data_IF_864104426637
#
_entry.id   IF_864104426637
#
_cell.length_a   1.000
_cell.length_b   1.000
_cell.length_c   1.000
_cell.angle_alpha   90.00
_cell.angle_beta   90.00
_cell.angle_gamma   90.00
#
_symmetry.space_group_name_H-M   'P 1'
#
loop_
_entity.id
_entity.type
_entity.pdbx_description
1 polymer ?
#
# COMPACT_ATOMS: atom_id res chain seq x y z
N UNK A 1 -3.30 16.31 1.49
CA UNK A 1 -3.06 17.67 2.14
C UNK A 1 -3.73 18.49 1.54
N UNK A 2 -4.05 19.55 2.06
CA UNK A 2 -5.20 20.84 2.34
C UNK A 2 -4.10 21.52 3.30
N UNK A 3 -3.97 21.57 4.30
CA UNK A 3 -3.61 22.30 5.13
C UNK A 3 -2.59 21.78 6.29
N UNK A 4 -1.40 22.06 6.50
CA UNK A 4 -0.78 22.23 7.68
C UNK A 4 -0.23 23.27 8.71
N UNK A 5 -0.19 22.87 9.97
CA UNK A 5 0.27 23.70 11.06
C UNK A 5 1.18 22.58 11.18
N UNK A 6 2.70 23.36 12.08
CA UNK A 6 4.10 22.92 12.56
C UNK A 6 4.99 24.12 13.11
N UNK A 7 5.15 22.99 13.78
CA UNK A 7 6.92 24.41 14.06
C UNK A 7 8.23 23.71 13.73
N UNK A 8 9.03 24.71 13.70
CA UNK A 8 10.62 24.30 13.49
C UNK A 8 11.29 24.36 14.30
N UNK A 9 12.64 23.65 14.00
CA UNK A 9 13.53 23.50 15.49
C UNK A 9 14.17 24.78 16.11
N UNK A 10 14.00 25.87 15.25
CA UNK A 10 13.99 27.47 16.24
C UNK A 10 12.64 28.02 17.14
N UNK A 11 11.92 26.75 16.81
CA UNK A 11 10.22 27.66 17.92
C UNK A 11 9.65 28.09 16.82
N UNK A 12 9.91 28.63 15.68
CA UNK A 12 9.18 29.53 14.90
C UNK A 12 7.98 28.35 14.28
N UNK A 13 6.74 28.64 14.31
CA UNK A 13 5.55 28.30 13.98
C UNK A 13 4.90 28.59 13.19
N UNK A 14 4.46 27.88 12.13
CA UNK A 14 3.52 28.34 10.67
C UNK A 14 2.64 27.32 10.61
N UNK A 15 1.02 27.83 9.76
CA UNK A 15 0.15 27.37 9.24
C UNK A 15 -0.49 28.05 8.00
N UNK A 16 0.02 26.98 7.22
CA UNK A 16 -0.38 27.29 5.97
C UNK A 16 -1.94 27.45 5.23
N UNK A 17 -2.78 27.67 6.56
CA UNK A 17 -4.07 27.50 6.31
C UNK A 17 -4.50 29.65 6.08
N UNK A 18 -3.45 30.13 6.99
CA UNK A 18 -3.32 31.34 7.22
C UNK A 18 -2.94 32.28 6.12
N UNK A 19 -3.60 33.40 5.71
CA UNK A 19 -3.25 34.78 4.64
C UNK A 19 -1.66 35.24 5.34
N UNK A 20 -0.92 35.42 4.26
CA UNK A 20 0.48 35.83 4.39
C UNK A 20 1.69 35.24 5.17
N UNK A 21 0.96 33.61 5.17
CA UNK A 21 2.40 33.04 5.60
C UNK A 21 3.36 32.58 4.99
N UNK A 22 3.10 32.70 3.57
CA UNK A 22 4.21 32.14 2.70
C UNK A 22 5.31 33.54 2.62
N UNK A 23 4.80 35.02 2.81
CA UNK A 23 5.91 35.52 2.69
C UNK A 23 6.38 36.20 4.15
N UNK A 24 5.86 35.50 5.59
CA UNK A 24 5.98 35.15 6.65
C UNK A 24 7.58 34.10 6.87
N UNK A 25 7.27 33.14 6.07
CA UNK A 25 8.27 32.05 5.67
C UNK A 25 9.45 32.43 5.39
N UNK A 26 9.64 32.91 3.93
CA UNK A 26 10.64 33.61 3.23
C UNK A 26 11.21 34.50 4.08
N UNK A 27 10.84 35.48 5.01
CA UNK A 27 11.16 36.72 5.46
C UNK A 27 11.63 35.86 6.79
N UNK A 28 11.09 35.30 7.61
CA UNK A 28 11.61 34.28 8.98
C UNK A 28 12.59 33.41 8.75
N UNK A 29 12.32 32.40 7.63
CA UNK A 29 13.35 31.27 7.37
C UNK A 29 14.50 32.00 6.17
N UNK A 30 14.86 32.96 5.18
CA UNK A 30 15.71 33.23 4.25
C UNK A 30 16.62 31.91 4.02
N UNK A 31 16.91 31.30 4.84
CA UNK A 31 18.36 30.29 4.48
C UNK A 31 17.79 29.18 4.29
N UNK A 32 16.61 28.41 4.78
CA UNK A 32 15.72 27.84 4.85
C UNK A 32 15.02 27.39 3.29
N UNK A 33 14.36 28.80 2.95
CA UNK A 33 13.61 29.06 2.13
C UNK A 33 14.35 29.09 0.48
N UNK A 34 15.83 29.65 0.80
CA UNK A 34 16.61 29.90 -0.55
C UNK A 34 17.41 28.26 -0.82
N UNK A 35 17.43 27.95 0.27
CA UNK A 35 17.91 26.11 0.19
C UNK A 35 17.38 25.33 -0.75
N UNK A 36 15.83 25.32 -0.28
CA UNK A 36 14.73 24.48 -0.44
C UNK A 36 14.65 24.76 -2.11
N UNK A 37 14.90 26.40 -2.61
CA UNK A 37 14.49 27.09 -4.31
C UNK A 37 16.13 26.21 -4.52
N UNK A 38 17.36 26.35 -4.16
CA UNK A 38 18.37 26.01 -4.80
C UNK A 38 18.27 24.42 -5.12
N UNK A 39 17.80 23.55 -4.06
CA UNK A 39 17.58 22.22 -4.47
C UNK A 39 16.22 21.65 -5.33
N UNK A 40 15.31 22.77 -5.72
CA UNK A 40 14.58 22.48 -6.61
C UNK A 40 14.84 22.66 -8.19
N UNK A 41 15.98 24.31 -7.97
CA UNK A 41 17.06 24.18 -9.34
C UNK A 41 18.35 23.46 -9.52
N UNK A 42 18.49 22.75 -8.35
CA UNK A 42 19.34 21.72 -9.06
C UNK A 42 18.45 20.05 -9.61
N UNK A 43 18.10 20.09 -9.01
CA UNK A 43 16.54 18.61 -9.72
C UNK A 43 16.35 19.15 -10.86
N UNK A 44 15.92 20.53 -11.01
CA UNK A 44 14.93 20.60 -12.68
C UNK A 44 16.20 21.02 -13.79
N UNK A 45 17.57 21.44 -13.50
CA UNK A 45 18.67 21.28 -14.09
C UNK A 45 18.94 19.97 -14.61
N UNK A 46 18.45 18.73 -14.04
CA UNK A 46 18.71 17.76 -14.63
C UNK A 46 17.38 16.58 -14.80
N UNK A 47 17.50 16.90 -16.35
CA UNK A 47 16.15 16.16 -16.95
C UNK A 47 16.14 14.12 -16.20
N UNK A 48 17.31 13.56 -16.10
CA UNK A 48 16.82 12.42 -15.78
C UNK A 48 16.63 12.31 -14.36
N UNK A 49 17.26 13.10 -13.38
CA UNK A 49 16.56 13.18 -11.79
C UNK A 49 14.81 13.53 -11.92
N UNK A 50 14.41 14.76 -13.05
CA UNK A 50 13.21 15.12 -13.01
C UNK A 50 12.13 13.43 -13.31
N UNK A 51 13.04 12.95 -14.39
CA UNK A 51 12.07 11.76 -15.18
C UNK A 51 12.02 10.34 -13.72
N UNK A 52 13.17 10.44 -13.07
CA UNK A 52 13.31 9.26 -12.14
C UNK A 52 12.24 9.71 -10.99
N UNK A 53 12.47 11.01 -10.50
CA UNK A 53 11.45 11.52 -9.77
C UNK A 53 10.24 11.23 -9.91
N UNK A 54 9.57 11.26 -11.50
CA UNK A 54 8.04 11.56 -11.77
C UNK A 54 7.67 10.29 -12.30
N UNK A 55 8.77 8.97 -12.10
CA UNK A 55 8.48 7.49 -12.06
C UNK A 55 8.46 6.65 -11.27
N UNK A 56 8.97 7.24 -10.23
CA UNK A 56 9.22 6.68 -8.85
C UNK A 56 7.87 6.92 -7.76
N UNK A 57 7.27 8.17 -8.13
CA UNK A 57 5.74 9.28 -7.34
C UNK A 57 4.66 8.75 -8.34
N UNK A 58 4.73 8.08 -9.70
CA UNK A 58 3.48 7.25 -10.42
C UNK A 58 3.04 6.46 -9.63
N UNK A 59 3.57 5.56 -8.83
CA UNK A 59 3.77 4.49 -8.20
C UNK A 59 3.51 4.66 -6.24
N UNK A 60 2.98 3.74 -5.58
CA UNK A 60 3.11 4.43 -4.03
C UNK A 60 4.40 4.40 -3.44
N UNK A 61 5.09 5.18 -2.88
CA UNK A 61 6.50 5.57 -2.41
C UNK A 61 6.23 6.66 -1.04
N UNK A 62 6.65 6.13 -0.09
CA UNK A 62 6.97 6.86 1.26
C UNK A 62 8.82 6.77 1.47
N UNK A 63 9.63 6.20 0.53
CA UNK A 63 11.17 6.14 0.95
C UNK A 63 11.30 7.78 1.24
N UNK A 64 11.88 7.84 2.38
CA UNK A 64 13.01 9.02 2.44
C UNK A 64 11.95 10.00 2.46
N UNK A 65 11.90 11.47 2.10
CA UNK A 65 11.46 12.19 1.79
C UNK A 65 10.93 12.34 0.59
N UNK A 66 9.48 13.20 0.28
CA UNK A 66 8.55 13.26 -0.64
C UNK A 66 9.23 14.27 -1.60
N UNK A 67 10.33 13.94 -2.57
CA UNK A 67 10.88 14.68 -3.38
C UNK A 67 9.92 14.87 -4.70
N UNK A 68 8.94 14.50 -5.10
CA UNK A 68 7.97 14.72 -6.02
C UNK A 68 7.62 16.97 -5.45
N UNK A 69 7.92 16.99 -4.40
CA UNK A 69 7.20 18.20 -3.91
C UNK A 69 8.10 19.34 -4.23
N UNK A 70 9.26 19.36 -4.67
CA UNK A 70 10.33 20.21 -5.40
C UNK A 70 10.08 20.15 -6.84
N UNK A 71 8.92 19.28 -7.13
CA UNK A 71 8.20 19.27 -8.81
C UNK A 71 7.47 19.89 -9.12
N UNK A 72 6.14 19.15 -8.01
CA UNK A 72 4.73 19.54 -7.75
C UNK A 72 4.58 21.12 -7.13
N UNK A 73 5.45 21.63 -6.66
CA UNK A 73 4.83 23.25 -5.61
C UNK A 73 6.44 24.21 -6.08
N UNK A 74 5.88 25.53 -6.41
CA UNK A 74 7.18 26.53 -6.54
C UNK A 74 7.59 27.47 -5.54
N UNK A 75 6.95 27.46 -4.47
CA UNK A 75 6.89 28.11 -3.56
C UNK A 75 7.66 27.43 -1.76
N UNK A 76 8.64 28.06 -1.42
CA UNK A 76 9.18 27.13 -0.73
C UNK A 76 8.41 26.64 0.62
N UNK A 77 7.74 27.24 1.07
CA UNK A 77 6.57 26.79 2.06
C UNK A 77 5.61 25.96 1.80
N UNK A 78 5.23 25.93 0.45
CA UNK A 78 4.49 24.36 -0.04
C UNK A 78 5.41 23.35 -0.51
N UNK A 79 6.43 23.58 -0.48
CA UNK A 79 7.83 22.36 -0.70
C UNK A 79 7.67 21.97 0.82
N UNK A 80 8.03 22.58 1.93
CA UNK A 80 8.05 21.86 2.80
C UNK A 80 7.36 21.36 3.46
N UNK A 81 5.96 22.14 3.88
CA UNK A 81 4.72 21.54 3.88
C UNK A 81 4.63 20.41 3.60
N UNK A 82 5.16 19.70 2.51
CA UNK A 82 4.63 18.59 1.35
C UNK A 82 6.13 17.94 2.01
N UNK A 83 7.14 18.15 2.16
CA UNK A 83 8.20 17.04 2.45
C UNK A 83 8.31 16.60 4.12
N UNK A 84 7.23 17.48 5.02
CA UNK A 84 6.45 16.65 6.34
C UNK A 84 5.66 16.00 5.99
N UNK A 85 5.12 15.64 5.18
CA UNK A 85 3.91 14.41 5.12
C UNK A 85 5.79 13.27 4.67
N UNK A 86 5.28 12.29 5.57
CA UNK A 86 6.13 11.30 5.84
C UNK A 86 7.66 11.18 6.35
N UNK A 87 7.79 12.51 6.98
CA UNK A 87 9.25 12.74 7.23
C UNK A 87 9.69 12.42 8.45
N UNK A 88 8.40 11.26 9.40
CA UNK A 88 9.11 10.99 10.36
C UNK A 88 9.55 11.93 11.54
N UNK A 89 8.96 12.67 11.55
CA UNK A 89 8.88 14.11 12.80
C UNK A 89 11.09 14.62 12.66
N UNK A 90 11.71 14.42 11.57
CA UNK A 90 13.23 14.38 11.44
C UNK A 90 13.26 16.20 10.51
N UNK A 91 11.97 16.98 10.22
CA UNK A 91 12.25 18.20 9.50
C UNK A 91 11.42 19.41 10.67
N UNK A 92 10.33 18.99 11.17
CA UNK A 92 8.95 19.73 12.46
C UNK A 92 8.59 19.17 12.91
N UNK A 93 8.14 20.01 14.24
CA UNK A 93 6.98 19.29 15.14
C UNK A 93 5.38 19.57 14.10
N UNK A 94 4.59 18.61 13.23
CA UNK A 94 3.24 18.57 12.92
C UNK A 94 2.34 19.20 14.06
N UNK A 95 1.75 19.93 14.41
CA UNK A 95 0.71 20.39 15.24
C UNK A 95 -0.56 19.85 14.92
N UNK A 96 -0.74 20.20 13.73
CA UNK A 96 -2.27 20.22 13.05
C UNK A 96 -2.11 20.20 11.67
N UNK A 97 -3.09 18.99 11.00
CA UNK A 97 -3.56 19.09 9.81
C UNK A 97 -4.59 18.90 8.93
N UNK A 98 -5.03 19.57 8.02
CA UNK A 98 -6.46 20.25 7.05
C UNK A 98 -6.55 18.67 6.06
N UNK A 99 -7.13 17.63 5.94
CA UNK A 99 -6.83 17.04 5.42
C UNK A 99 -8.90 16.88 4.16
N UNK A 100 -8.34 17.10 3.32
CA UNK A 100 -9.30 16.76 1.96
C UNK A 100 -9.88 15.07 2.13
N UNK A 101 -11.54 15.26 2.50
CA UNK A 101 -12.24 13.91 2.68
C UNK A 101 -12.69 13.76 1.64
N UNK A 102 -12.84 12.40 1.03
CA UNK A 102 -13.18 11.93 -0.29
C UNK A 102 -14.78 11.30 0.48
N UNK A 103 -15.62 11.23 -0.87
CA UNK A 103 -17.01 10.73 -0.29
C UNK A 103 -17.13 9.39 0.38
N UNK A 104 -17.63 9.19 1.06
CA UNK A 104 -17.97 7.45 1.54
C UNK A 104 -19.84 7.78 1.00
N UNK A 105 -19.78 6.78 -0.30
CA UNK A 105 -21.00 6.72 -0.47
C UNK A 105 -21.87 5.90 0.10
N UNK A 106 -23.01 5.55 -0.15
CA UNK A 106 -24.08 5.29 0.95
C UNK A 106 -23.97 3.66 0.68
N UNK A 107 -24.23 3.38 -0.80
CA UNK A 107 -24.55 2.25 -1.55
C UNK A 107 -23.08 1.17 -1.78
N UNK A 108 -22.99 0.13 -1.10
CA UNK A 108 -21.58 -0.82 -1.50
C UNK A 108 -22.02 -2.30 -1.89
N UNK A 109 -21.06 -2.77 -2.67
CA UNK A 109 -21.20 -3.96 -3.04
C UNK A 109 -19.87 -4.75 -3.21
N UNK A 110 -19.51 -5.49 -2.48
CA UNK A 110 -17.91 -5.83 -1.90
C UNK A 110 -18.12 -7.67 -2.58
N UNK A 111 -16.93 -8.01 -3.45
CA UNK A 111 -17.28 -9.35 -3.65
C UNK A 111 -15.21 -10.25 -3.07
N UNK A 112 -15.68 -11.35 -2.90
CA UNK A 112 -14.60 -11.90 -3.03
C UNK A 112 -14.28 -13.16 -4.16
N UNK A 113 -13.69 -13.02 -4.82
CA UNK A 113 -13.09 -13.91 -6.06
C UNK A 113 -12.00 -14.85 -5.35
N UNK A 114 -11.71 -16.07 -5.71
CA UNK A 114 -10.54 -17.05 -5.40
C UNK A 114 -10.39 -17.48 -7.41
N UNK A 115 -8.53 -17.48 -7.33
CA UNK A 115 -8.00 -17.51 -8.75
C UNK A 115 -7.38 -18.93 -8.46
N UNK A 116 -7.37 -19.60 -9.48
CA UNK A 116 -6.16 -20.61 -9.17
C UNK A 116 -4.88 -20.33 -9.76
N UNK A 117 -4.38 -18.94 -9.60
CA UNK A 117 -2.75 -18.62 -9.80
C UNK A 117 -3.04 -16.95 -9.46
N UNK A 118 -1.69 -16.25 -9.15
CA UNK A 118 -1.48 -14.97 -8.92
C UNK A 118 -2.01 -14.03 -10.19
N UNK A 119 -1.46 -15.11 -11.11
CA UNK A 119 -0.95 -14.30 -12.72
C UNK A 119 -2.27 -14.10 -12.96
N UNK A 120 -3.76 -15.02 -13.02
CA UNK A 120 -4.94 -15.09 -13.33
C UNK A 120 -5.69 -13.94 -12.34
N UNK A 121 -5.11 -13.92 -11.08
CA UNK A 121 -6.30 -12.81 -9.64
C UNK A 121 -5.26 -11.61 -11.23
N UNK A 122 -4.46 -11.39 -11.19
CA UNK A 122 -3.97 -10.15 -11.37
C UNK A 122 -4.19 -9.27 -12.94
N UNK A 123 -4.12 -10.71 -13.55
CA UNK A 123 -4.52 -9.98 -15.02
C UNK A 123 -6.60 -9.38 -14.94
N UNK A 124 -7.03 -10.04 -14.16
CA UNK A 124 -8.15 -9.75 -13.84
C UNK A 124 -8.53 -8.31 -12.80
N UNK A 125 -7.39 -7.43 -12.85
CA UNK A 125 -7.52 -6.38 -11.78
C UNK A 125 -8.02 -5.15 -12.50
N UNK A 126 -7.34 -4.90 -14.18
CA UNK A 126 -7.71 -3.48 -15.06
C UNK A 126 -8.91 -3.87 -15.22
N UNK A 127 -9.75 -5.22 -15.15
CA UNK A 127 -11.05 -5.32 -15.59
C UNK A 127 -11.79 -4.56 -14.13
N UNK A 128 -11.65 -4.72 -13.39
CA UNK A 128 -12.31 -4.74 -11.84
C UNK A 128 -12.08 -3.07 -11.55
N UNK A 129 -11.03 -2.62 -12.32
CA UNK A 129 -10.22 -1.19 -11.94
C UNK A 129 -10.76 -0.07 -13.12
N UNK A 130 -11.40 -0.70 -14.14
CA UNK A 130 -11.98 -0.12 -15.37
C UNK A 130 -13.85 0.02 -15.01
N UNK A 131 -14.10 -0.94 -14.39
CA UNK A 131 -15.14 -0.92 -13.76
C UNK A 131 -16.11 0.02 -12.71
N UNK A 132 -15.04 0.22 -12.19
CA UNK A 132 -15.29 1.59 -11.33
C UNK A 132 -14.69 1.10 -9.84
N UNK A 133 -14.15 -0.25 -9.59
CA UNK A 133 -13.71 -0.80 -7.81
C UNK A 133 -13.02 0.63 -7.37
N UNK A 134 -13.54 0.68 -6.22
CA UNK A 134 -13.35 1.37 -5.32
C UNK A 134 -11.54 1.18 -4.18
N UNK A 135 -12.14 -0.40 -4.18
CA UNK A 135 -10.86 -1.16 -3.40
C UNK A 135 -10.77 -2.08 -4.23
N UNK A 136 -9.43 -2.82 -4.67
CA UNK A 136 -9.13 -4.08 -4.88
C UNK A 136 -8.29 -4.70 -4.33
N UNK A 137 -8.25 -5.68 -3.39
CA UNK A 137 -7.46 -6.06 -2.44
C UNK A 137 -6.42 -7.93 -2.75
N UNK A 138 -5.64 -7.83 -2.47
CA UNK A 138 -5.18 -8.99 -2.78
C UNK A 138 -4.82 -9.83 -1.69
N UNK A 139 -4.89 -11.42 -1.70
CA UNK A 139 -4.51 -12.28 -0.87
C UNK A 139 -3.79 -13.67 -1.29
N UNK A 140 -2.52 -13.88 -0.74
CA UNK A 140 -2.53 -14.94 -1.12
C UNK A 140 -2.61 -16.12 -0.38
N UNK A 141 -2.73 -17.48 -0.84
CA UNK A 141 -2.95 -18.87 -0.82
C UNK A 141 -2.80 -18.64 1.22
N UNK A 142 -1.45 -18.53 1.43
CA UNK A 142 -1.37 -18.67 3.30
C UNK A 142 -2.20 -17.53 3.70
N UNK A 143 -2.37 -16.56 3.39
CA UNK A 143 -3.23 -15.48 3.77
C UNK A 143 -4.94 -15.46 3.85
N UNK A 144 -5.19 -16.59 2.90
CA UNK A 144 -6.87 -17.02 2.89
C UNK A 144 -6.53 -18.39 3.91
N UNK A 145 -5.73 -19.16 3.81
CA UNK A 145 -5.91 -20.29 5.09
C UNK A 145 -5.95 -19.98 6.53
N UNK A 146 -5.86 -18.54 6.62
CA UNK A 146 -5.73 -17.97 8.17
C UNK A 146 -7.24 -17.82 8.02
N UNK A 147 -7.87 -17.71 7.07
CA UNK A 147 -9.77 -17.93 7.73
C UNK A 147 -10.17 -18.60 8.17
N UNK A 148 -9.52 -20.05 8.54
CA UNK A 148 -9.90 -21.20 9.77
C UNK A 148 -9.93 -20.97 10.67
N UNK A 149 -9.53 -19.07 11.28
CA UNK A 149 -9.52 -18.67 12.61
C UNK A 149 -10.77 -17.89 12.68
N UNK A 150 -10.87 -17.90 11.58
CA UNK A 150 -12.51 -16.23 11.85
C UNK A 150 -13.83 -17.43 11.61
N UNK A 151 -14.66 -16.71 12.32
CA UNK A 151 -16.03 -17.36 12.20
C UNK A 151 -16.73 -17.04 11.03
N UNK A 152 -17.51 -18.12 10.67
CA UNK A 152 -18.30 -18.36 9.42
C UNK A 152 -17.37 -17.50 7.79
N UNK A 153 -16.51 -17.92 7.50
CA UNK A 153 -15.60 -17.81 6.46
C UNK A 153 -16.21 -17.82 5.33
N UNK A 154 -16.28 -17.30 4.47
CA UNK A 154 -16.85 -17.44 3.04
C UNK A 154 -17.05 -18.30 1.81
N UNK A 155 -15.67 -19.30 2.18
CA UNK A 155 -15.73 -19.95 1.63
C UNK A 155 -14.72 -21.24 2.43
N UNK A 156 -14.70 -22.27 2.32
CA UNK A 156 -13.57 -23.65 2.98
C UNK A 156 -12.31 -23.28 3.28
N UNK A 157 -11.53 -22.95 4.08
CA UNK A 157 -10.28 -22.39 4.28
C UNK A 157 -9.30 -23.50 4.20
N UNK A 158 -9.67 -24.52 4.77
CA UNK A 158 -9.06 -26.32 4.37
C UNK A 158 -9.09 -26.64 3.11
N UNK A 159 -9.58 -26.42 1.96
CA UNK A 159 -9.75 -26.42 0.52
C UNK A 159 -8.77 -25.26 -0.23
N UNK A 160 -8.27 -24.29 0.45
CA UNK A 160 -7.35 -23.55 -0.46
C UNK A 160 -6.23 -24.11 -1.00
N UNK A 161 -6.25 -24.68 -1.99
CA UNK A 161 -4.69 -25.29 -2.62
C UNK A 161 -3.55 -24.18 -2.31
N UNK A 162 -2.75 -24.56 -3.16
CA UNK A 162 -1.19 -23.56 -3.25
C UNK A 162 -1.61 -22.52 -4.21
N UNK A 163 -1.05 -21.43 -4.39
CA UNK A 163 -1.26 -20.46 -5.25
C UNK A 163 -2.76 -20.59 -5.63
N UNK A 164 -3.86 -20.49 -5.16
CA UNK A 164 -4.84 -20.02 -4.80
C UNK A 164 -5.08 -18.62 -4.67
N UNK A 165 -5.36 -17.81 -5.10
CA UNK A 165 -5.21 -16.68 -4.58
C UNK A 165 -6.67 -15.93 -4.46
N UNK A 166 -6.63 -14.64 -3.65
CA UNK A 166 -7.98 -13.96 -3.51
C UNK A 166 -8.13 -12.91 -3.64
N UNK A 167 -9.08 -12.14 -4.59
CA UNK A 167 -9.10 -10.84 -4.91
C UNK A 167 -10.37 -10.15 -4.00
N UNK A 168 -10.12 -9.39 -3.63
CA UNK A 168 -11.55 -8.89 -2.64
C UNK A 168 -12.03 -7.52 -3.29
N UNK A 169 -12.79 -7.53 -4.38
CA UNK A 169 -13.26 -6.10 -4.79
C UNK A 169 -14.48 -5.08 -4.14
N UNK A 170 -14.23 -3.92 -3.93
CA UNK A 170 -15.71 -3.25 -3.25
C UNK A 170 -15.84 -2.17 -4.35
N UNK A 171 -17.04 -2.14 -4.61
CA UNK A 171 -17.88 -0.99 -5.48
C UNK A 171 -18.60 -0.36 -4.21
N UNK A 172 -18.43 1.51 -4.78
CA UNK A 172 -19.10 2.17 -3.66
C UNK A 172 -19.78 3.37 -4.76
N UNK A 173 -21.29 3.84 -4.02
CA UNK A 173 -21.92 4.23 -4.96
C UNK A 173 -23.29 5.39 -4.57
N UNK A 174 -23.78 6.44 -4.84
CA UNK A 174 -24.77 6.83 -3.82
C UNK A 174 -26.12 6.41 -4.98
N UNK A 175 -25.85 5.39 -5.74
CA UNK A 175 -26.81 4.51 -6.24
C UNK A 175 -27.13 3.16 -6.10
N UNK A 176 -28.01 2.75 -5.60
CA UNK A 176 -28.49 1.23 -5.56
C UNK A 176 -28.36 0.41 -6.70
N UNK A 177 -29.51 0.88 -7.34
CA UNK A 177 -29.14 0.35 -9.04
C UNK A 177 -27.81 0.07 -9.80
N UNK A 178 -27.11 1.18 -9.87
CA UNK A 178 -25.29 1.22 -10.36
C UNK A 178 -24.63 0.60 -9.24
N UNK A 179 -24.57 -0.43 -8.20
CA UNK A 179 -24.45 -0.89 -7.38
C UNK A 179 -25.01 -2.76 -8.19
N UNK A 180 -25.93 -2.38 -8.62
CA UNK A 180 -27.11 -3.82 -9.14
C UNK A 180 -25.79 -4.05 -10.39
N UNK A 181 -25.56 -3.42 -10.96
CA UNK A 181 -25.54 -3.32 -12.45
C UNK A 181 -23.92 -3.73 -12.67
N UNK A 182 -23.17 -2.82 -11.32
CA UNK A 182 -21.66 -2.86 -11.15
C UNK A 182 -21.50 -4.78 -10.73
N UNK A 183 -22.29 -5.49 -10.22
CA UNK A 183 -22.27 -6.56 -9.65
C UNK A 183 -23.00 -7.26 -10.67
N UNK A 184 -23.43 -7.28 -11.63
CA UNK A 184 -23.93 -7.92 -12.68
C UNK A 184 -22.94 -8.11 -13.77
N UNK A 185 -22.57 -6.83 -13.93
CA UNK A 185 -21.45 -6.88 -14.60
C UNK A 185 -19.92 -8.31 -14.46
N UNK A 186 -19.74 -7.88 -13.20
CA UNK A 186 -18.68 -9.33 -12.45
C UNK A 186 -19.28 -10.02 -12.91
N UNK A 187 -20.45 -10.74 -12.62
CA UNK A 187 -20.80 -12.30 -12.59
C UNK A 187 -20.62 -12.43 -13.80
N UNK A 188 -20.89 -11.28 -15.36
CA UNK A 188 -21.02 -11.72 -16.24
C UNK A 188 -19.40 -12.10 -17.08
N UNK A 189 -18.70 -11.31 -16.55
CA UNK A 189 -16.98 -11.29 -16.28
C UNK A 189 -16.59 -12.82 -15.73
N UNK A 190 -17.27 -12.98 -14.62
CA UNK A 190 -16.76 -14.61 -14.19
C UNK A 190 -17.34 -15.97 -14.90
N UNK A 191 -18.52 -15.96 -15.30
CA UNK A 191 -18.78 -16.79 -16.20
C UNK A 191 -17.71 -17.23 -17.42
N UNK A 192 -17.34 -16.21 -18.00
CA UNK A 192 -16.06 -16.21 -18.72
C UNK A 192 -15.09 -16.49 -18.81
N UNK A 193 -14.58 -16.44 -17.40
CA UNK A 193 -13.21 -16.73 -16.95
C UNK A 193 -12.94 -17.90 -16.27
N UNK A 194 -12.44 -18.73 -17.12
CA UNK A 194 -12.05 -19.93 -16.59
C UNK A 194 -11.42 -20.66 -14.99
N UNK A 195 -10.71 -19.16 -14.89
CA UNK A 195 -9.77 -18.96 -14.48
C UNK A 195 -10.10 -18.82 -12.32
N UNK A 196 -11.19 -18.45 -12.54
CA UNK A 196 -12.21 -18.22 -11.74
C UNK A 196 -13.07 -19.68 -10.86
N UNK A 197 -12.42 -19.78 -9.40
CA UNK A 197 -12.97 -21.17 -8.88
C UNK A 197 -14.08 -20.92 -8.60
N UNK A 198 -14.08 -19.83 -7.43
CA UNK A 198 -15.80 -19.34 -6.85
C UNK A 198 -15.84 -17.58 -6.42
N UNK A 199 -16.86 -17.27 -6.65
CA UNK A 199 -16.72 -15.83 -6.30
C UNK A 199 -18.45 -15.93 -5.75
N UNK A 200 -18.44 -14.75 -4.64
CA UNK A 200 -19.00 -13.97 -3.67
C UNK A 200 -19.69 -13.03 -3.97
N UNK A 201 -20.74 -12.56 -4.33
CA UNK A 201 -20.34 -10.83 -4.47
C UNK A 201 -22.21 -10.51 -3.59
N UNK A 202 -21.74 -9.66 -2.95
CA UNK A 202 -22.84 -9.43 -1.44
C UNK A 202 -23.16 -7.91 -1.29
N UNK A 203 -24.25 -7.52 -0.91
CA UNK A 203 -24.64 -5.82 -0.67
C UNK A 203 -25.25 -5.92 1.03
N UNK A 204 -25.59 -6.90 1.22
CA UNK A 204 -25.78 -6.83 2.63
C UNK A 204 -24.53 -5.90 3.61
N UNK A 205 -25.07 -5.37 4.21
CA UNK A 205 -23.37 -4.94 5.48
C UNK A 205 -23.05 -5.96 6.25
N UNK A 206 -23.52 -7.16 6.71
CA UNK A 206 -22.94 -8.14 7.44
C UNK A 206 -22.46 -9.25 6.79
N UNK A 207 -23.03 -9.34 5.32
CA UNK A 207 -22.04 -10.03 5.02
C UNK A 207 -21.12 -9.73 4.25
N UNK A 208 -20.85 -8.09 3.94
CA UNK A 208 -19.52 -7.22 3.26
C UNK A 208 -18.83 -7.14 4.26
N UNK A 209 -19.09 -7.10 5.86
CA UNK A 209 -18.04 -6.91 6.84
C UNK A 209 -17.47 -8.27 7.17
N UNK A 210 -18.02 -9.25 6.35
CA UNK A 210 -17.54 -10.90 7.14
C UNK A 210 -16.74 -11.38 6.13
N UNK A 211 -16.66 -10.68 4.99
CA UNK A 211 -15.37 -10.36 4.09
C UNK A 211 -14.66 -9.43 4.36
N UNK A 212 -14.74 -8.55 4.63
CA UNK A 212 -13.37 -7.45 5.07
C UNK A 212 -12.89 -8.09 6.25
N UNK A 213 -13.28 -8.92 7.26
CA UNK A 213 -12.63 -9.06 8.45
C UNK A 213 -11.84 -10.00 8.45
N UNK A 214 -12.00 -10.96 7.23
CA UNK A 214 -10.64 -11.95 6.64
C UNK A 214 -9.21 -10.84 6.31
N UNK A 215 -9.22 -9.99 5.42
CA UNK A 215 -8.44 -9.25 5.10
C UNK A 215 -8.15 -8.41 5.94
N UNK A 216 -9.14 -7.74 6.87
CA UNK A 216 -8.41 -6.64 7.76
C UNK A 216 -8.06 -7.33 8.82
N UNK A 217 -8.08 -8.80 9.53
CA UNK A 217 -7.85 -9.35 10.60
C UNK A 217 -6.83 -10.27 10.52
N UNK A 218 -5.70 -10.60 8.83
CA UNK A 218 -4.79 -10.65 9.04
C UNK A 218 -3.19 -10.56 9.79
N UNK A 219 -3.19 -9.15 10.08
CA UNK A 219 -2.09 -8.68 11.10
C UNK A 219 -2.64 -8.87 12.58
N UNK A 220 -3.38 -9.05 13.32
CA UNK A 220 -3.73 -9.35 14.24
C UNK A 220 -3.53 -10.92 14.87
N UNK A 221 -4.34 -11.22 13.70
CA UNK A 221 -4.49 -12.90 13.58
C UNK A 221 -3.16 -13.61 13.84
N UNK A 222 -1.84 -13.61 12.82
CA UNK A 222 -0.75 -13.61 12.57
C UNK A 222 -0.16 -13.49 13.71
N UNK A 223 0.26 -12.59 14.27
CA UNK A 223 0.65 -11.81 15.42
C UNK A 223 0.09 -12.86 16.55
N UNK A 224 -0.87 -13.19 16.85
CA UNK A 224 -1.11 -14.08 18.07
C UNK A 224 -1.11 -15.32 18.06
N UNK A 225 -1.00 -15.79 16.31
CA UNK A 225 -0.33 -17.33 16.15
C UNK A 225 1.16 -17.38 16.28
N UNK A 226 2.08 -16.31 16.14
CA UNK A 226 3.48 -16.52 16.12
C UNK A 226 4.16 -17.34 16.76
N UNK A 227 5.16 -18.16 16.65
CA UNK A 227 5.57 -18.72 17.81
C UNK A 227 6.41 -17.83 19.18
N UNK A 228 6.40 -18.14 20.40
CA UNK A 228 6.68 -17.58 21.41
C UNK A 228 8.34 -17.33 21.06
N UNK A 229 8.70 -16.39 21.52
CA UNK A 229 10.11 -15.27 21.40
C UNK A 229 10.71 -15.23 19.78
N UNK A 230 9.37 -15.30 18.78
CA UNK A 230 9.56 -14.21 17.57
C UNK A 230 9.23 -13.12 17.41
N UNK A 231 9.37 -12.07 16.80
CA UNK A 231 9.28 -10.73 16.45
C UNK A 231 8.20 -10.91 14.82
N UNK A 232 7.10 -10.50 14.64
CA UNK A 232 6.66 -9.95 13.83
C UNK A 232 7.60 -9.19 13.02
N UNK A 233 8.35 -9.15 11.47
CA UNK A 233 8.24 -8.56 10.35
C UNK A 233 6.92 -8.42 9.96
N UNK A 234 6.57 -6.80 9.37
CA UNK A 234 6.12 -6.33 8.09
C UNK A 234 6.31 -5.31 7.82
N UNK A 235 6.45 -5.22 5.89
CA UNK A 235 7.00 -4.85 5.13
C UNK A 235 5.94 -4.24 4.30
N UNK A 236 6.18 -3.40 3.40
CA UNK A 236 5.64 -3.41 2.17
C UNK A 236 6.23 -2.47 0.60
N UNK A 237 5.98 -2.90 -0.20
CA UNK A 237 6.56 -2.76 -1.37
C UNK A 237 5.47 -2.23 -2.28
N UNK A 238 5.78 -1.41 -3.57
CA UNK A 238 4.86 -0.62 -4.95
C UNK A 238 6.07 -0.95 -5.38
N UNK A 239 5.22 -2.09 -6.81
CA UNK A 239 5.78 -1.94 -8.35
C UNK A 239 4.31 -1.32 -9.29
N UNK A 240 4.72 -1.46 -10.61
CA UNK A 240 4.09 -1.32 -11.15
C UNK A 240 2.53 -2.35 -11.27
N UNK A 241 1.38 -2.14 -11.13
CA UNK A 241 0.57 -3.08 -10.96
C UNK A 241 0.10 -4.21 -12.03
N UNK A 242 0.67 -3.63 -13.10
CA UNK A 242 1.29 -5.23 -14.24
C UNK A 242 2.02 -5.78 -13.94
N UNK A 243 3.28 -5.70 -13.10
CA UNK A 243 4.05 -6.44 -12.50
C UNK A 243 3.96 -6.99 -10.95
N UNK A 244 2.26 -6.92 -10.71
CA UNK A 244 1.96 -7.50 -9.67
C UNK A 244 2.47 -8.88 -9.18
N UNK A 245 1.56 -9.60 -10.05
CA UNK A 245 1.74 -11.31 -10.21
C UNK A 245 2.95 -11.37 -9.98
N UNK A 246 4.29 -11.27 -10.80
CA UNK A 246 5.43 -11.67 -10.87
C UNK A 246 6.25 -11.14 -9.63
N UNK A 247 5.86 -10.06 -9.05
CA UNK A 247 6.06 -9.64 -7.61
C UNK A 247 5.72 -10.80 -6.39
N UNK A 248 4.66 -11.00 -6.53
CA UNK A 248 4.12 -11.78 -5.60
C UNK A 248 4.75 -13.51 -5.86
N UNK A 249 4.85 -13.79 -6.62
CA UNK A 249 5.99 -14.84 -7.29
C UNK A 249 7.19 -14.69 -6.92
N UNK A 250 7.80 -13.62 -7.14
CA UNK A 250 9.43 -13.44 -6.49
C UNK A 250 9.55 -13.50 -5.24
N UNK A 251 8.65 -13.18 -4.18
CA UNK A 251 7.89 -13.10 -2.66
C UNK A 251 8.56 -14.06 -2.20
N UNK A 252 7.18 -15.25 -2.83
CA UNK A 252 6.93 -16.31 -2.23
C UNK A 252 8.78 -17.78 -2.61
N UNK A 253 9.17 -17.50 -3.16
CA UNK A 253 10.25 -17.49 -3.73
C UNK A 253 11.69 -17.46 -2.67
N UNK A 254 11.62 -15.70 -2.54
CA UNK A 254 12.75 -15.35 -1.75
C UNK A 254 12.42 -16.35 -0.19
N UNK A 255 10.77 -16.23 0.35
CA UNK A 255 10.70 -16.53 1.69
C UNK A 255 11.02 -18.41 1.38
N UNK A 256 10.61 -19.08 0.57
CA UNK A 256 10.92 -20.32 0.10
C UNK A 256 12.75 -20.57 0.47
N UNK A 257 13.57 -19.35 -0.09
CA UNK A 257 14.98 -19.60 0.02
C UNK A 257 15.69 -19.20 1.36
N UNK A 258 14.56 -18.52 1.90
CA UNK A 258 15.20 -17.74 3.40
C UNK A 258 14.55 -18.70 4.66
N UNK A 259 13.46 -19.82 4.65
CA UNK A 259 13.21 -20.85 5.11
C UNK A 259 12.04 -19.87 5.93
N UNK A 260 11.23 -18.83 5.43
CA UNK A 260 9.90 -17.74 6.18
C UNK A 260 9.13 -18.97 5.80
N UNK A 261 8.79 -19.97 6.60
CA UNK A 261 7.25 -21.06 5.97
C UNK A 261 5.90 -20.16 6.84
N UNK A 262 5.94 -19.55 7.29
CA UNK A 262 4.94 -18.53 7.74
C UNK A 262 5.02 -17.06 6.95
N UNK A 263 5.05 -16.87 6.26
CA UNK A 263 5.32 -15.70 5.05
C UNK A 263 3.48 -15.64 4.80
N UNK A 264 3.19 -14.75 5.10
CA UNK A 264 1.80 -13.98 3.96
C UNK A 264 1.87 -13.20 3.35
N UNK A 265 0.95 -12.98 2.17
CA UNK A 265 1.85 -12.09 1.19
C UNK A 265 0.06 -11.03 0.78
N UNK A 266 -0.36 -10.15 1.13
CA UNK A 266 -1.64 -9.18 0.64
C UNK A 266 -1.37 -8.23 0.62
N UNK A 267 -1.86 -7.35 -0.01
CA UNK A 267 -2.05 -6.02 -0.36
C UNK A 267 -3.40 -5.60 -1.38
N UNK A 268 -2.63 -4.21 -2.00
CA UNK A 268 -3.91 -3.25 -2.55
C UNK A 268 -3.18 -3.24 -4.04
N UNK A 269 -3.68 -4.09 -4.56
CA UNK A 269 -3.82 -5.02 -6.01
C UNK A 269 -4.08 -3.30 -7.42
N UNK A 270 -5.22 -3.07 -6.67
CA UNK A 270 -5.04 -1.58 -7.72
C UNK A 270 -4.08 -0.52 -7.77
N UNK A 271 -3.32 -0.44 -6.87
CA UNK A 271 -2.02 0.15 -6.64
C UNK A 271 -0.45 -0.45 -6.78
N UNK A 272 -0.83 -1.96 -7.15
CA UNK A 272 0.43 -2.41 -7.25
C UNK A 272 1.17 -2.39 -5.90
N UNK A 273 0.81 -2.24 -4.80
CA UNK A 273 1.08 -2.35 -3.24
C UNK A 273 1.15 -4.16 -2.62
N UNK A 274 2.29 -4.29 -2.40
CA UNK A 274 2.20 -5.73 -1.74
C UNK A 274 2.73 -5.53 -0.36
N UNK A 275 1.95 -5.64 0.55
CA UNK A 275 2.43 -6.43 2.49
C UNK A 275 2.32 -7.65 2.76
N UNK A 276 3.74 -7.94 3.25
CA UNK A 276 3.87 -9.35 3.65
C UNK A 276 3.87 -9.07 4.97
N UNK A 277 3.43 -10.43 5.90
CA UNK A 277 4.07 -10.42 7.50
C UNK A 277 4.67 -12.26 7.51
N UNK A 278 5.77 -11.98 8.00
CA UNK A 278 6.73 -13.14 8.46
C UNK A 278 7.16 -12.67 10.26
N UNK A 279 7.42 -13.93 10.51
CA UNK A 279 8.20 -13.82 12.18
C UNK A 279 9.31 -14.53 11.70
N UNK A 280 10.27 -13.74 12.48
CA UNK A 280 12.02 -14.41 13.02
C UNK A 280 12.29 -14.09 13.98
N UNK A 281 13.10 -14.63 14.68
CA UNK A 281 13.99 -15.63 15.86
C UNK A 281 15.07 -14.55 15.76
N UNK A 282 14.94 -13.47 16.85
CA UNK A 282 15.99 -12.46 16.68
C UNK A 282 17.03 -12.45 17.27
N UNK A 283 17.09 -13.66 18.63
CA UNK A 283 17.98 -13.99 19.01
C UNK A 283 18.79 -15.16 18.81
N UNK A 284 17.75 -15.85 17.65
CA UNK A 284 18.80 -16.99 16.77
C UNK A 284 19.61 -16.13 15.37
N UNK A 285 21.01 -16.53 15.71
CA UNK A 285 21.89 -16.01 14.70
C UNK A 285 21.36 -16.82 13.01
N UNK A 286 20.71 -17.67 13.32
CA UNK A 286 20.60 -18.21 11.58
C UNK A 286 18.95 -17.74 11.20
N UNK A 287 18.16 -17.05 12.37
CA UNK A 287 16.89 -16.71 12.22
C UNK A 287 17.03 -15.11 11.61
N UNK A 288 18.37 -14.57 11.96
CA UNK A 288 19.00 -12.92 11.67
C UNK A 288 19.16 -13.17 10.77
N UNK A 289 20.35 -14.17 10.10
CA UNK A 289 21.00 -14.16 9.09
C UNK A 289 20.18 -14.61 7.76
N UNK A 290 18.72 -15.34 8.09
CA UNK A 290 17.96 -15.62 6.80
C UNK A 290 17.11 -14.35 6.27
N UNK A 291 16.88 -13.38 8.03
CA UNK A 291 16.23 -11.76 7.17
C UNK A 291 17.15 -11.29 6.97
N UNK A 292 18.37 -11.33 7.11
CA UNK A 292 19.34 -10.12 6.43
C UNK A 292 19.25 -10.53 4.72
N UNK A 293 19.23 -11.96 4.72
CA UNK A 293 19.40 -12.26 3.09
C UNK A 293 18.06 -12.08 2.43
N UNK A 294 16.68 -11.73 3.35
CA UNK A 294 15.71 -11.99 2.45
C UNK A 294 15.63 -9.90 2.62
N UNK A 295 15.70 -9.60 3.21
CA UNK A 295 15.73 -8.28 2.71
C UNK A 295 16.54 -7.39 1.69
N UNK A 296 17.80 -8.06 1.58
CA UNK A 296 18.27 -7.91 0.65
C UNK A 296 17.89 -8.66 -0.96
N UNK A 297 17.60 -10.08 -0.97
CA UNK A 297 17.03 -10.08 -1.98
C UNK A 297 15.55 -9.66 -2.60
N UNK A 298 14.92 -9.21 -1.66
CA UNK A 298 13.59 -7.83 -1.31
C UNK A 298 14.46 -6.99 -1.89
N UNK A 299 15.04 -5.84 -1.58
CA UNK A 299 15.69 -4.82 -2.10
C UNK A 299 16.09 -4.99 -3.49
N UNK A 300 16.79 -6.08 -4.03
CA UNK A 300 17.37 -6.48 -5.36
C UNK A 300 16.12 -6.92 -6.34
N UNK A 301 15.08 -7.81 -5.72
CA UNK A 301 13.95 -7.65 -6.76
C UNK A 301 13.23 -6.91 -6.83
N UNK A 302 12.86 -5.83 -5.64
CA UNK A 302 12.09 -4.89 -6.17
C UNK A 302 12.61 -3.44 -6.87
N UNK A 303 13.75 -3.41 -6.53
CA UNK A 303 14.59 -1.82 -7.39
C UNK A 303 15.38 -2.54 -8.36
N UNK A 304 16.14 -3.67 -9.24
CA UNK A 304 16.40 -3.98 -10.48
C UNK A 304 15.23 -4.88 -10.83
N UNK A 305 14.56 -5.38 -10.84
CA UNK A 305 13.49 -6.16 -11.72
C UNK A 305 12.59 -5.53 -11.76
N UNK A 306 11.45 -4.52 -11.08
CA UNK A 306 10.88 -4.05 -11.36
C UNK A 306 10.88 -2.56 -11.31
N UNK A 307 12.13 -1.76 -10.77
CA UNK A 307 12.33 -0.42 -10.69
C UNK A 307 11.20 0.40 -10.13
N UNK A 308 10.60 -0.81 -8.90
CA UNK A 308 9.80 -0.44 -7.47
C UNK A 308 10.22 -0.09 -6.52
N UNK A 309 9.26 0.71 -5.34
CA UNK A 309 9.72 1.32 -4.14
C UNK A 309 9.76 0.20 -2.84
N UNK A 310 10.49 0.21 -1.98
CA UNK A 310 10.73 -0.22 -0.70
C UNK A 310 9.76 0.04 0.23
N UNK A 311 9.39 1.32 0.03
CA UNK A 311 8.18 1.76 1.29
C UNK A 311 6.89 2.26 -0.01
N UNK A 312 5.88 1.51 0.34
CA UNK A 312 4.70 2.11 -0.29
C UNK A 312 4.09 3.18 0.25
N UNK A 313 3.64 2.58 1.77
CA UNK A 313 3.29 3.69 2.64
C UNK A 313 3.57 3.89 3.94
N UNK A 314 4.14 2.44 4.19
CA UNK A 314 4.48 2.54 5.83
C UNK A 314 5.59 3.25 6.33
N UNK A 315 6.12 4.19 5.73
CA UNK A 315 7.64 4.66 5.67
C UNK A 315 8.80 3.99 6.11
N UNK A 316 9.73 4.59 6.55
CA UNK A 316 11.14 4.06 6.93
C UNK A 316 11.23 4.16 7.85
N UNK A 317 12.13 4.02 8.75
CA UNK A 317 12.84 4.10 10.08
C UNK A 317 12.53 2.76 10.82
N UNK A 318 11.66 1.71 10.97
CA UNK A 318 11.23 0.57 11.26
C UNK A 318 11.82 -0.52 11.17
N UNK A 319 12.60 -0.88 9.81
CA UNK A 319 13.22 -2.12 9.84
C UNK A 319 14.75 -1.65 8.38
#
# INVERSE_FOLDING_TARGET
LQDIAFILPNGQAYDTSKPGERERFRLNEPDLANGLLNIKTQIESKSNWVQKIREKYRIKNTIGYSMNSFLDYDHPLDIFSHLLVGAEGTLAFIANVTLKTIPDPPEKGTGLLLFNSPENAGNCVPFFKNLGASAIEFMDDESLRTAKHFENPPYDPNRVENDVTGLLIEFQDESQDEIERLIKESKKFSEKESSILSMKLVTDPRDRETIWKIRKGLYPTLGSLRKTGTSIITEDIAVDAENLAQAIRGLKKIFQKREFQDGVIFGHAKDGNLHFITSVDLDDKIGVRNYEGMMHDLSDMTLTQFNGSLKAEHGTGRN
#
